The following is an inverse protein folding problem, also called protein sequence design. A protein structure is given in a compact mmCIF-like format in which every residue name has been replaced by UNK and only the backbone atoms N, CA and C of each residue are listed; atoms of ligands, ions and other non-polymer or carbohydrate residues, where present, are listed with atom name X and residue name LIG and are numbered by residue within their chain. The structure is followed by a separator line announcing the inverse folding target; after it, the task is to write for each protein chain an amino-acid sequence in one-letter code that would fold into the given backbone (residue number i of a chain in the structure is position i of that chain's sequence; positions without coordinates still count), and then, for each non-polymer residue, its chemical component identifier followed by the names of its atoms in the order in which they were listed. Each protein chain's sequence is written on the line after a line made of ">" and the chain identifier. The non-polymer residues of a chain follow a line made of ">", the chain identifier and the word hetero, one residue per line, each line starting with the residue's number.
data_IF_643283140599
#
_entry.id   IF_643283140599
#
_cell.length_a   1.000
_cell.length_b   1.000
_cell.length_c   1.000
_cell.angle_alpha   90.00
_cell.angle_beta   90.00
_cell.angle_gamma   90.00
#
_symmetry.space_group_name_H-M   'P 1'
#
loop_
_entity.id
_entity.type
_entity.pdbx_description
1 polymer ?
#
# COMPACT_ATOMS: atom_id res chain seq x y z
N UNK A 1 15.31 13.64 22.15
CA UNK A 1 15.08 14.51 22.35
C UNK A 1 14.31 15.57 22.66
N UNK A 2 14.26 16.51 23.35
CA UNK A 2 13.75 17.21 24.37
C UNK A 2 13.38 18.70 24.47
N UNK A 3 12.47 18.97 23.60
CA UNK A 3 11.86 20.75 23.33
C UNK A 3 12.57 21.69 24.53
N UNK A 4 12.83 22.57 23.60
CA UNK A 4 13.35 23.70 24.81
C UNK A 4 11.40 25.19 24.53
N UNK A 5 11.45 25.69 25.27
CA UNK A 5 10.17 26.18 25.90
C UNK A 5 10.41 27.24 24.47
N UNK A 6 11.04 27.45 24.08
CA UNK A 6 11.22 28.58 23.03
C UNK A 6 10.33 27.56 21.63
N UNK A 7 10.97 26.58 21.60
CA UNK A 7 10.51 25.80 20.48
C UNK A 7 8.67 25.33 20.40
N UNK A 8 8.63 24.97 21.69
CA UNK A 8 7.40 24.56 22.68
C UNK A 8 6.74 25.67 22.31
N UNK A 9 6.81 27.00 22.70
CA UNK A 9 5.67 28.00 22.19
C UNK A 9 5.61 28.59 20.58
N UNK A 10 6.86 28.73 19.98
CA UNK A 10 6.92 28.43 18.12
C UNK A 10 6.12 27.47 17.09
N UNK A 11 5.80 26.45 18.03
CA UNK A 11 5.09 25.35 17.35
C UNK A 11 3.97 25.38 17.71
N UNK A 12 3.46 25.76 19.25
CA UNK A 12 1.70 26.41 19.53
C UNK A 12 1.37 27.77 18.65
N UNK A 13 2.41 28.56 18.89
CA UNK A 13 1.94 29.51 17.46
C UNK A 13 1.79 29.49 16.08
N UNK A 14 2.25 28.20 15.33
CA UNK A 14 2.20 27.80 14.39
C UNK A 14 0.76 26.79 14.38
N UNK A 15 0.74 26.37 15.47
CA UNK A 15 -0.66 25.54 15.03
C UNK A 15 -1.77 26.38 15.22
N UNK A 16 -1.90 27.43 16.47
CA UNK A 16 -2.81 28.32 16.10
C UNK A 16 -3.36 29.33 14.80
N UNK A 17 -2.00 29.71 14.38
CA UNK A 17 -2.02 30.56 12.82
C UNK A 17 -2.44 29.03 11.83
N UNK A 18 -2.62 27.94 12.03
CA UNK A 18 -2.72 26.79 10.97
C UNK A 18 -4.14 26.91 10.87
N UNK A 19 -4.58 27.08 12.38
CA UNK A 19 -6.17 26.49 12.53
C UNK A 19 -6.95 27.64 12.64
N UNK A 20 -6.35 28.96 12.19
CA UNK A 20 -7.63 30.27 12.07
C UNK A 20 -8.21 30.11 10.98
N UNK A 21 -7.98 29.63 9.95
CA UNK A 21 -8.94 29.31 9.39
C UNK A 21 -9.60 27.75 9.21
N UNK A 22 -10.49 27.74 9.07
CA UNK A 22 -11.51 26.08 8.78
C UNK A 22 -11.89 25.70 7.39
N UNK A 23 -11.87 24.75 7.07
CA UNK A 23 -12.67 24.25 6.12
C UNK A 23 -14.19 24.46 6.63
N UNK A 24 -15.11 25.00 5.64
CA UNK A 24 -16.43 25.17 5.75
C UNK A 24 -17.11 23.92 5.91
N UNK A 25 -18.33 23.76 7.08
CA UNK A 25 -18.87 22.45 7.35
C UNK A 25 -19.27 21.29 6.09
N UNK A 26 -19.78 22.34 4.96
CA UNK A 26 -20.39 21.64 3.75
C UNK A 26 -19.23 21.40 3.27
N UNK A 27 -17.81 21.79 2.63
CA UNK A 27 -17.14 21.31 2.57
C UNK A 27 -16.00 20.28 3.15
N UNK A 28 -15.90 20.44 4.46
CA UNK A 28 -16.13 18.61 5.22
C UNK A 28 -16.63 17.77 5.12
N UNK A 29 -18.04 17.85 4.62
CA UNK A 29 -18.84 16.77 4.77
C UNK A 29 -18.52 16.10 2.86
N UNK A 30 -18.25 17.26 2.06
CA UNK A 30 -18.06 16.97 0.60
C UNK A 30 -16.51 16.41 0.82
N UNK A 31 -15.80 16.87 1.38
CA UNK A 31 -13.90 15.88 1.39
C UNK A 31 -14.05 15.19 1.51
N UNK A 32 -15.03 14.37 3.23
CA UNK A 32 -15.27 12.90 3.79
C UNK A 32 -15.88 12.40 2.70
N UNK A 33 -17.20 12.49 2.30
CA UNK A 33 -17.92 11.55 1.27
C UNK A 33 -16.99 11.25 0.05
N UNK A 34 -16.24 12.20 -0.46
CA UNK A 34 -15.82 12.24 -1.71
C UNK A 34 -14.37 11.57 -1.34
N UNK A 35 -13.86 11.54 -0.34
CA UNK A 35 -12.50 11.30 0.05
C UNK A 35 -12.02 10.12 -1.22
N UNK A 36 -12.76 9.44 -1.37
CA UNK A 36 -11.90 7.91 -2.24
C UNK A 36 -12.08 8.36 -3.72
N UNK A 37 -12.90 9.50 -4.28
CA UNK A 37 -12.61 9.96 -5.62
C UNK A 37 -11.73 10.63 -5.72
N UNK A 38 -11.28 11.84 -5.09
CA UNK A 38 -10.28 12.43 -4.68
C UNK A 38 -8.55 11.82 -5.07
N UNK A 39 -8.80 10.53 -4.33
CA UNK A 39 -7.38 9.75 -4.05
C UNK A 39 -7.60 9.01 -5.58
N UNK A 40 -8.62 8.32 -6.00
CA UNK A 40 -8.62 7.73 -7.13
C UNK A 40 -8.50 8.45 -8.22
N UNK A 41 -8.46 10.05 -8.35
CA UNK A 41 -8.54 10.87 -9.23
C UNK A 41 -6.79 11.11 -9.09
N UNK A 42 -6.17 11.17 -7.86
CA UNK A 42 -4.89 11.54 -7.53
C UNK A 42 -3.47 10.29 -8.19
N UNK A 43 -4.23 8.70 -7.87
CA UNK A 43 -3.24 8.10 -8.18
C UNK A 43 -3.76 7.77 -9.61
N UNK A 44 -5.07 8.16 -10.67
CA UNK A 44 -5.05 8.35 -12.29
C UNK A 44 -3.95 9.08 -12.48
N UNK A 45 -3.85 10.31 -12.22
CA UNK A 45 -2.95 11.58 -12.37
C UNK A 45 -1.49 11.19 -12.52
N UNK A 46 -1.10 10.69 -10.51
CA UNK A 46 0.24 10.27 -10.62
C UNK A 46 1.16 8.76 -10.68
N UNK A 47 0.02 7.85 -10.92
CA UNK A 47 0.34 6.99 -10.46
C UNK A 47 1.46 6.34 -9.18
N UNK A 48 2.56 6.00 -9.51
CA UNK A 48 3.51 5.82 -8.76
C UNK A 48 4.72 6.86 -8.58
N UNK A 49 4.68 7.60 -9.30
CA UNK A 49 5.67 8.85 -9.96
C UNK A 49 5.90 9.62 -8.44
N UNK A 50 4.53 9.76 -7.77
CA UNK A 50 4.65 10.94 -7.07
C UNK A 50 5.58 10.82 -5.27
N UNK A 51 5.34 9.89 -4.80
CA UNK A 51 6.33 9.12 -3.38
C UNK A 51 7.58 8.72 -3.94
N UNK A 52 8.17 8.74 -3.31
CA UNK A 52 9.75 7.79 -3.49
C UNK A 52 9.70 6.43 -2.55
N UNK A 53 10.10 5.57 -3.20
CA UNK A 53 10.20 4.22 -2.57
C UNK A 53 11.02 4.74 -1.34
N UNK A 54 10.23 3.78 -0.18
CA UNK A 54 10.81 3.47 1.42
C UNK A 54 11.34 2.95 1.17
N UNK A 55 12.45 3.07 0.56
CA UNK A 55 13.80 1.72 0.95
C UNK A 55 14.53 1.90 1.84
N UNK A 56 14.26 2.77 3.43
CA UNK A 56 14.96 3.01 4.25
C UNK A 56 14.26 2.65 5.38
N UNK A 57 13.05 2.30 5.46
CA UNK A 57 12.10 1.90 6.07
C UNK A 57 12.50 0.49 6.71
N UNK A 58 13.16 -0.74 6.45
CA UNK A 58 13.83 -1.75 7.37
C UNK A 58 14.85 -1.32 7.78
N UNK A 59 15.68 -0.61 7.38
CA UNK A 59 16.99 0.01 7.96
C UNK A 59 16.70 0.84 9.22
N UNK A 60 15.21 1.72 9.53
CA UNK A 60 15.76 2.43 10.18
C UNK A 60 14.25 1.80 11.59
N UNK A 61 13.61 0.72 10.87
CA UNK A 61 12.74 -0.31 11.93
C UNK A 61 12.71 -1.32 11.29
N UNK A 62 14.42 -2.16 11.81
CA UNK A 62 14.06 -3.36 12.07
C UNK A 62 13.55 -4.70 12.47
N UNK A 63 12.75 -3.72 13.41
CA UNK A 63 11.76 -4.67 14.21
C UNK A 63 10.14 -4.87 13.51
N UNK A 64 10.36 -4.27 11.89
CA UNK A 64 9.01 -4.67 11.14
C UNK A 64 9.22 -6.36 10.80
N UNK A 65 10.57 -6.77 10.37
CA UNK A 65 10.82 -8.16 10.55
C UNK A 65 10.87 -9.15 12.13
N UNK A 66 10.84 -10.48 11.87
CA UNK A 66 11.12 -11.13 12.68
C UNK A 66 11.86 -11.38 13.50
N UNK A 67 11.94 -11.46 14.99
CA UNK A 67 13.82 -11.78 15.93
C UNK A 67 13.90 -12.76 15.44
N UNK A 68 15.01 -13.27 15.05
CA UNK A 68 15.30 -14.39 14.87
C UNK A 68 14.90 -15.57 13.80
N UNK A 69 15.51 -16.28 12.50
CA UNK A 69 17.16 -16.89 12.83
C UNK A 69 17.85 -16.21 11.59
N UNK A 70 18.67 -15.38 11.59
CA UNK A 70 19.88 -15.08 10.20
C UNK A 70 20.04 -13.25 9.87
N UNK A 71 18.93 -12.84 10.67
CA UNK A 71 19.03 -11.23 10.58
C UNK A 71 20.34 -10.49 10.48
N UNK A 72 20.90 -11.09 11.51
CA UNK A 72 22.28 -10.26 11.25
C UNK A 72 23.21 -10.16 10.35
N UNK A 73 22.77 -11.21 9.72
CA UNK A 73 23.70 -11.70 8.59
C UNK A 73 23.33 -10.86 7.18
N UNK A 74 22.02 -11.19 7.19
CA UNK A 74 21.29 -10.21 5.65
C UNK A 74 20.98 -8.60 5.78
N UNK A 75 21.01 -8.20 7.45
CA UNK A 75 21.22 -6.99 7.42
C UNK A 75 22.91 -6.38 7.32
N UNK A 76 23.47 -7.16 7.86
CA UNK A 76 24.94 -6.74 7.42
C UNK A 76 25.68 -6.89 5.79
N UNK A 77 25.15 -7.89 5.10
CA UNK A 77 25.11 -8.10 3.83
C UNK A 77 24.24 -6.49 3.06
N UNK A 78 23.24 -6.44 2.88
CA UNK A 78 22.32 -5.08 3.29
C UNK A 78 23.56 -3.89 3.32
N UNK A 79 24.36 -3.66 4.31
CA UNK A 79 25.22 -2.81 4.63
C UNK A 79 26.93 -2.50 3.67
N UNK A 80 26.78 -3.80 3.16
CA UNK A 80 27.63 -4.23 2.26
C UNK A 80 28.16 -4.00 0.42
N UNK A 81 26.89 -4.13 0.52
CA UNK A 81 26.52 -3.96 -1.16
C UNK A 81 26.36 -2.58 -1.50
N UNK A 82 26.22 -1.49 -0.36
CA UNK A 82 26.18 -0.05 -0.55
C UNK A 82 27.45 0.56 -0.95
N UNK A 83 28.88 -0.28 -0.40
CA UNK A 83 30.05 0.32 -0.82
C UNK A 83 30.80 0.01 -1.90
N UNK A 84 29.81 -1.04 -2.51
CA UNK A 84 30.67 -1.28 -4.28
C UNK A 84 29.31 -0.33 -5.20
N UNK A 85 28.16 0.22 -4.69
CA UNK A 85 27.50 1.15 -5.75
C UNK A 85 28.27 2.72 -5.75
N UNK A 86 28.68 2.92 -4.92
CA UNK A 86 29.67 4.15 -4.38
C UNK A 86 30.93 4.57 -5.28
N UNK A 87 31.48 3.17 -5.50
CA UNK A 87 33.12 3.55 -6.03
C UNK A 87 32.62 3.20 -7.59
N UNK A 88 31.76 3.30 -8.33
CA UNK A 88 31.82 3.07 -9.44
C UNK A 88 31.16 4.23 -10.45
N UNK A 89 30.59 5.32 -9.92
CA UNK A 89 30.01 6.75 -10.42
C UNK A 89 30.77 7.61 -10.70
N UNK A 90 31.61 7.84 -9.91
CA UNK A 90 33.17 8.82 -10.26
C UNK A 90 33.68 8.92 -11.18
N UNK A 91 33.27 8.99 -12.49
CA UNK A 91 34.02 9.12 -13.75
C UNK A 91 33.24 9.38 -14.90
N UNK A 92 32.44 10.26 -15.49
CA UNK A 92 32.37 10.64 -16.91
C UNK A 92 31.86 12.19 -16.80
N UNK A 93 32.12 13.06 -17.45
CA UNK A 93 31.57 14.57 -17.35
C UNK A 93 31.24 14.25 -19.28
N UNK A 94 30.14 15.33 -19.30
CA UNK A 94 29.71 16.14 -20.51
C UNK A 94 30.06 15.48 -21.97
N UNK A 95 28.34 15.26 -22.63
CA UNK A 95 28.13 16.19 -23.73
C UNK A 95 26.39 16.17 -24.55
N UNK A 96 25.61 16.53 -24.15
CA UNK A 96 24.69 16.71 -25.30
C UNK A 96 24.89 16.56 -27.05
N UNK A 97 24.42 16.37 -27.76
CA UNK A 97 23.72 17.02 -28.75
C UNK A 97 21.85 16.18 -29.25
N UNK A 98 21.32 17.19 -29.54
CA UNK A 98 20.26 17.92 -30.38
C UNK A 98 19.69 16.02 -31.50
N UNK A 99 18.55 16.10 -31.19
CA UNK A 99 17.31 15.91 -32.17
C UNK A 99 17.30 14.92 -33.70
N UNK A 100 17.06 13.56 -33.77
CA UNK A 100 16.31 13.80 -35.24
C UNK A 100 14.70 12.94 -34.82
N UNK A 101 13.73 13.32 -35.80
CA UNK A 101 12.46 11.93 -35.82
C UNK A 101 12.59 11.32 -36.81
N UNK A 102 12.06 10.55 -37.13
CA UNK A 102 11.21 9.68 -38.02
C UNK A 102 10.03 8.93 -38.01
N UNK A 103 9.36 9.55 -39.13
CA UNK A 103 7.96 9.21 -39.19
C UNK A 103 7.77 7.97 -39.18
N UNK A 104 5.98 7.27 -39.08
CA UNK A 104 5.39 6.37 -39.38
C UNK A 104 4.22 6.53 -40.08
N UNK A 105 4.38 6.29 -41.18
CA UNK A 105 3.13 6.09 -42.37
C UNK A 105 2.25 5.07 -41.82
N UNK A 106 0.56 5.43 -42.47
CA UNK A 106 -0.21 4.51 -42.29
C UNK A 106 -0.39 3.65 -42.78
N UNK A 107 -1.73 2.25 -42.45
CA UNK A 107 -2.71 1.71 -43.21
C UNK A 107 -4.00 1.33 -42.51
N UNK A 108 -4.79 1.20 -42.90
CA UNK A 108 -6.01 1.07 -42.53
C UNK A 108 -6.50 -0.38 -42.61
N UNK A 109 -6.93 -1.72 -42.30
CA UNK A 109 -8.01 -2.53 -42.81
C UNK A 109 -9.07 -2.61 -41.90
N UNK A 110 -10.32 -2.52 -42.44
CA UNK A 110 -11.41 -3.34 -42.33
C UNK A 110 -12.09 -4.52 -41.46
N UNK A 111 -12.65 -4.67 -40.71
CA UNK A 111 -13.49 -5.75 -40.45
C UNK A 111 -14.48 -6.39 -39.37
N UNK A 112 -15.99 -5.59 -39.81
CA UNK A 112 -16.81 -5.67 -39.05
C UNK A 112 -17.16 -7.71 -38.84
N UNK A 113 -17.48 -7.98 -37.56
CA UNK A 113 -18.76 -8.51 -37.68
C UNK A 113 -18.86 -8.47 -35.98
N UNK A 114 -20.50 -8.47 -35.85
CA UNK A 114 -21.54 -8.60 -34.40
C UNK A 114 -21.68 -9.75 -34.06
N UNK A 115 -21.89 -10.29 -32.88
CA UNK A 115 -22.19 -11.05 -31.76
C UNK A 115 -22.91 -10.89 -30.34
N UNK A 116 -23.98 -10.39 -30.16
CA UNK A 116 -24.53 -10.52 -28.93
C UNK A 116 -24.79 -12.21 -28.80
N UNK A 117 -24.88 -12.05 -27.36
CA UNK A 117 -26.16 -13.01 -26.66
C UNK A 117 -25.94 -12.63 -24.98
N UNK A 118 -27.18 -12.03 -24.48
CA UNK A 118 -27.59 -12.61 -22.99
C UNK A 118 -28.12 -13.67 -22.64
N UNK A 119 -27.87 -14.02 -21.89
CA UNK A 119 -28.30 -14.56 -20.53
C UNK A 119 -27.69 -15.23 -19.24
N UNK A 120 -27.73 -14.69 -17.88
CA UNK A 120 -29.30 -14.89 -17.32
C UNK A 120 -29.02 -16.40 -16.77
N UNK A 121 -28.92 -16.39 -16.06
CA UNK A 121 -29.47 -17.44 -14.95
C UNK A 121 -29.65 -17.30 -13.13
N UNK A 122 -30.30 -16.59 -12.98
CA UNK A 122 -30.58 -17.00 -11.20
C UNK A 122 -30.54 -18.70 -10.88
N UNK A 123 -30.00 -18.69 -9.46
CA UNK A 123 -31.36 -19.81 -9.41
C UNK A 123 -30.71 -20.50 -7.38
N UNK A 124 -31.80 -19.92 -6.52
CA UNK A 124 -32.16 -20.35 -5.28
C UNK A 124 -31.24 -20.67 -4.48
N UNK A 125 -31.54 -19.98 -2.90
CA UNK A 125 -31.61 -20.46 -1.88
C UNK A 125 -32.01 -22.00 -1.59
N UNK A 126 -30.83 -22.28 -0.76
CA UNK A 126 -31.07 -23.37 0.25
C UNK A 126 -30.44 -23.25 1.90
N UNK A 127 -31.89 -23.83 2.73
CA UNK A 127 -31.99 -23.82 3.97
C UNK A 127 -30.77 -24.08 4.83
N UNK A 128 -30.73 -23.93 6.38
CA UNK A 128 -30.08 -23.84 7.17
C UNK A 128 -29.73 -25.64 7.58
N UNK A 129 -28.76 -25.31 8.29
CA UNK A 129 -28.57 -26.32 9.93
C UNK A 129 -27.26 -26.38 10.50
N UNK A 130 -27.66 -25.99 11.87
CA UNK A 130 -26.84 -26.22 12.44
C UNK A 130 -26.05 -27.70 12.98
N UNK A 131 -25.23 -27.95 13.22
CA UNK A 131 -24.47 -28.92 14.05
C UNK A 131 -23.06 -29.05 13.66
N UNK A 132 -22.52 -29.20 15.09
CA UNK A 132 -21.38 -29.63 15.66
C UNK A 132 -19.76 -29.09 15.02
N UNK A 133 -18.87 -28.68 16.69
CA UNK A 133 -17.33 -28.21 16.16
C UNK A 133 -16.66 -29.52 15.71
N UNK A 134 -16.18 -29.66 14.68
CA UNK A 134 -15.63 -30.54 14.63
C UNK A 134 -13.65 -30.13 14.67
N UNK A 135 -13.25 -30.74 14.58
CA UNK A 135 -11.85 -30.31 14.97
C UNK A 135 -11.62 -29.17 14.13
N UNK A 136 -11.15 -27.71 14.58
CA UNK A 136 -10.90 -26.51 14.10
C UNK A 136 -10.31 -26.86 12.18
N UNK A 137 -11.03 -26.53 11.67
CA UNK A 137 -10.43 -26.43 10.13
C UNK A 137 -10.11 -24.57 9.99
N UNK A 138 -8.82 -25.22 10.17
CA UNK A 138 -8.13 -23.84 9.50
C UNK A 138 -8.32 -23.43 8.95
N UNK A 139 -9.74 -22.37 8.93
CA UNK A 139 -9.92 -21.56 7.13
C UNK A 139 -9.04 -20.66 6.62
N UNK A 140 -8.80 -21.18 5.49
CA UNK A 140 -7.58 -21.31 4.28
C UNK A 140 -8.10 -19.69 4.10
N UNK A 141 -7.35 -18.78 4.37
CA UNK A 141 -7.42 -17.57 3.83
C UNK A 141 -5.89 -17.51 3.39
N UNK A 142 -5.56 -16.13 2.58
CA UNK A 142 -4.37 -15.53 2.01
C UNK A 142 -3.38 -15.77 3.06
N UNK A 143 -1.82 -16.33 3.28
CA UNK A 143 -0.90 -15.90 4.13
C UNK A 143 -1.55 -16.90 5.44
N UNK A 144 -2.89 -18.26 5.19
CA UNK A 144 -2.66 -18.79 6.71
C UNK A 144 -1.10 -19.73 6.72
N UNK A 145 -0.36 -20.10 5.68
CA UNK A 145 0.89 -20.91 6.28
C UNK A 145 2.11 -19.98 6.72
N UNK A 146 2.06 -18.41 6.37
CA UNK A 146 2.74 -17.96 6.98
C UNK A 146 3.05 -17.73 8.77
N UNK A 147 4.39 -17.84 9.37
CA UNK A 147 4.16 -17.64 10.61
C UNK A 147 4.63 -16.03 10.77
N UNK A 148 4.52 -15.48 9.92
CA UNK A 148 4.92 -13.70 10.21
C UNK A 148 4.16 -13.21 9.27
N UNK A 149 3.22 -11.99 9.73
CA UNK A 149 2.37 -11.59 8.92
C UNK A 149 2.39 -9.53 9.26
N UNK A 150 2.52 -8.90 8.06
CA UNK A 150 2.35 -7.80 8.14
C UNK A 150 1.08 -7.07 7.35
N UNK A 151 0.45 -6.16 8.07
CA UNK A 151 -0.54 -5.07 7.12
C UNK A 151 0.31 -4.04 7.04
N UNK A 152 0.10 -2.97 6.12
CA UNK A 152 0.27 -2.02 5.51
C UNK A 152 -1.18 -1.19 5.03
N UNK A 153 -0.88 -0.58 5.53
CA UNK A 153 -2.82 0.45 5.79
C UNK A 153 -2.24 1.71 5.24
N UNK A 154 -3.18 2.14 4.12
CA UNK A 154 -2.91 3.24 3.17
C UNK A 154 -1.68 3.09 2.05
N UNK A 155 -1.81 1.75 1.61
CA UNK A 155 -0.51 1.47 0.76
C UNK A 155 -0.30 2.42 -0.75
N UNK A 156 -1.22 3.11 -0.72
CA UNK A 156 -1.06 3.59 -2.04
C UNK A 156 -0.77 3.06 -2.94
N UNK A 157 -0.23 3.65 -4.20
CA UNK A 157 1.10 2.68 -5.02
C UNK A 157 2.23 1.96 -4.60
N UNK A 158 2.29 1.49 -3.89
CA UNK A 158 3.11 0.44 -2.46
C UNK A 158 4.51 0.94 -3.04
N UNK A 159 4.97 2.38 -2.06
CA UNK A 159 6.11 2.35 -2.23
C UNK A 159 6.67 1.80 -0.80
N UNK A 160 6.19 1.64 -0.04
CA UNK A 160 6.66 0.60 0.87
C UNK A 160 6.64 -0.97 0.84
N UNK A 161 5.40 -1.05 0.22
CA UNK A 161 4.89 -2.46 -0.06
C UNK A 161 6.33 -3.14 -1.11
N UNK A 162 6.48 -2.78 -2.05
CA UNK A 162 7.57 -3.28 -2.88
C UNK A 162 8.81 -3.43 -2.42
N UNK A 163 9.66 -2.37 -1.43
CA UNK A 163 10.63 -2.65 -0.65
C UNK A 163 10.81 -3.89 0.60
N UNK A 164 9.31 -3.89 0.82
CA UNK A 164 9.60 -4.92 1.95
C UNK A 164 9.46 -6.39 1.39
N UNK A 165 8.54 -6.33 0.15
CA UNK A 165 8.52 -7.34 -0.69
C UNK A 165 9.91 -8.27 -1.33
N UNK A 166 10.81 -7.18 -2.07
CA UNK A 166 12.03 -7.46 -1.98
C UNK A 166 13.18 -8.22 -1.35
N UNK A 167 12.85 -7.72 -0.40
CA UNK A 167 13.45 -8.08 1.10
C UNK A 167 13.57 -9.11 1.44
N UNK A 168 11.78 -9.72 1.45
CA UNK A 168 11.30 -10.75 1.99
C UNK A 168 11.19 -12.11 0.99
N UNK A 169 11.76 -11.60 -0.32
CA UNK A 169 11.37 -12.59 -1.37
C UNK A 169 11.74 -14.09 -1.19
N UNK A 170 13.07 -14.21 -0.63
CA UNK A 170 13.57 -15.28 0.09
C UNK A 170 12.82 -16.17 1.69
N UNK A 171 12.31 -15.21 2.04
CA UNK A 171 11.52 -16.06 3.30
C UNK A 171 9.80 -16.28 2.81
N UNK A 172 9.59 -17.36 2.69
CA UNK A 172 7.85 -18.03 2.40
C UNK A 172 7.07 -17.74 3.85
N UNK A 173 7.67 -17.72 5.07
CA UNK A 173 7.54 -17.68 6.52
C UNK A 173 6.67 -16.25 6.57
N UNK A 174 7.02 -15.21 5.80
CA UNK A 174 6.14 -14.27 5.79
C UNK A 174 5.05 -13.91 4.89
N UNK A 175 3.94 -13.27 5.33
CA UNK A 175 2.97 -12.67 4.27
C UNK A 175 2.37 -11.35 4.70
N UNK A 176 2.85 -10.11 3.15
CA UNK A 176 2.35 -9.01 3.88
C UNK A 176 0.74 -8.74 3.03
N UNK A 177 0.08 -8.39 3.35
CA UNK A 177 -0.81 -8.05 3.22
C UNK A 177 -0.91 -6.21 3.39
N UNK A 178 -1.77 -5.63 2.60
CA UNK A 178 -1.89 -4.03 1.55
C UNK A 178 -3.14 -3.40 1.73
N UNK A 179 -3.41 -2.55 2.50
CA UNK A 179 -4.91 -2.06 2.14
C UNK A 179 -4.58 -0.79 1.66
N UNK A 180 -5.25 -0.18 0.81
CA UNK A 180 -6.54 1.15 0.73
C UNK A 180 -7.42 1.66 0.22
N UNK A 181 -7.92 2.80 0.85
CA UNK A 181 -9.43 2.58 0.58
C UNK A 181 -9.79 2.89 -0.94
N UNK A 182 -8.95 3.63 -1.96
CA UNK A 182 -8.86 3.86 -2.94
C UNK A 182 -8.09 3.35 -3.96
N UNK A 183 -9.63 2.42 -4.57
CA UNK A 183 -9.14 1.19 -5.66
C UNK A 183 -8.19 1.07 -6.57
N UNK A 184 -7.98 2.45 -6.91
CA UNK A 184 -6.69 2.68 -8.03
C UNK A 184 -5.76 2.65 -7.37
N UNK A 185 -5.07 2.82 -6.11
CA UNK A 185 -4.24 2.90 -5.19
C UNK A 185 -3.55 1.06 -5.52
N UNK A 186 -4.80 0.34 -4.55
CA UNK A 186 -5.17 -1.37 -5.00
C UNK A 186 -4.50 -1.90 -6.26
N UNK A 187 -4.77 -1.38 -7.36
CA UNK A 187 -4.86 -1.40 -8.37
C UNK A 187 -3.13 -1.30 -9.12
N UNK A 188 -2.84 -0.46 -9.22
CA UNK A 188 -1.48 -0.11 -9.01
C UNK A 188 -0.21 -1.00 -8.11
N UNK A 189 -0.17 -1.13 -6.95
CA UNK A 189 0.12 -2.31 -6.43
C UNK A 189 -0.46 -3.87 -7.19
N UNK A 190 -1.86 -4.06 -7.83
CA UNK A 190 -1.74 -5.62 -8.42
C UNK A 190 -0.56 -5.55 -9.30
N UNK A 191 -0.73 -4.05 -10.11
CA UNK A 191 -0.36 -4.51 -11.92
C UNK A 191 1.11 -4.42 -11.77
N UNK A 192 1.74 -3.82 -10.27
CA UNK A 192 3.10 -3.92 -10.54
C UNK A 192 4.00 -5.05 -10.71
N UNK A 193 5.10 -5.27 -11.98
CA UNK A 193 5.62 -6.31 -11.97
C UNK A 193 6.57 -7.10 -11.07
N UNK A 194 6.57 -6.51 -9.42
CA UNK A 194 7.05 -7.09 -8.37
C UNK A 194 5.82 -7.79 -7.54
N UNK A 195 4.71 -7.45 -7.67
CA UNK A 195 3.87 -7.89 -7.20
C UNK A 195 3.62 -9.94 -6.94
N UNK A 196 3.67 -10.26 -5.94
CA UNK A 196 3.72 -11.81 -5.76
C UNK A 196 2.57 -12.35 -4.61
N UNK A 197 1.15 -12.92 -5.60
CA UNK A 197 0.21 -13.05 -5.16
C UNK A 197 0.86 -14.22 -4.04
N UNK A 198 1.82 -14.88 -3.89
CA UNK A 198 1.88 -16.13 -3.01
C UNK A 198 2.70 -15.53 -1.02
N UNK A 199 3.15 -14.10 -1.75
CA UNK A 199 3.55 -13.82 -0.42
C UNK A 199 2.86 -12.34 0.01
N UNK A 200 1.96 -11.41 -1.06
CA UNK A 200 1.13 -10.39 -0.40
C UNK A 200 -0.69 -10.22 -1.58
N UNK A 201 -0.94 -10.05 -0.41
CA UNK A 201 -2.43 -9.95 -1.03
C UNK A 201 -2.82 -8.40 -0.51
N UNK A 202 -3.11 -7.42 -1.38
CA UNK A 202 -3.26 -6.03 -2.00
C UNK A 202 -4.87 -6.36 -1.83
N UNK A 203 -5.90 -5.51 -0.85
CA UNK A 203 -7.38 -5.87 -1.00
C UNK A 203 -7.57 -3.80 -0.81
N UNK A 204 -9.08 -3.50 -1.61
CA UNK A 204 -9.69 -2.34 -1.24
C UNK A 204 -10.15 -2.60 -0.01
N UNK A 205 -10.15 -1.32 1.02
CA UNK A 205 -10.65 -1.62 2.88
C UNK A 205 -10.13 -0.12 2.93
N UNK A 206 -11.69 0.53 3.62
CA UNK A 206 -11.41 1.35 4.80
C UNK A 206 -11.70 1.23 5.87
N UNK A 207 -10.59 1.73 6.50
CA UNK A 207 -10.02 1.21 7.99
C UNK A 207 -10.82 1.95 8.84
N UNK A 208 -12.12 3.03 8.47
CA UNK A 208 -12.92 3.43 8.86
C UNK A 208 -14.44 3.34 8.82
N UNK A 209 -14.30 1.69 8.36
CA UNK A 209 -15.86 1.19 8.17
C UNK A 209 -15.76 0.24 8.88
N UNK A 210 -16.36 -0.56 9.62
CA UNK A 210 -16.34 -1.43 10.79
C UNK A 210 -17.04 -2.70 10.16
N UNK A 211 -17.59 -2.24 9.46
CA UNK A 211 -18.28 -3.61 8.44
C UNK A 211 -17.71 -4.34 7.63
N UNK A 212 -16.62 -3.72 6.98
CA UNK A 212 -15.88 -4.67 6.27
C UNK A 212 -15.15 -5.45 6.81
N UNK A 213 -15.19 -6.93 6.43
CA UNK A 213 -14.88 -8.01 6.65
C UNK A 213 -13.02 -7.54 5.86
N UNK A 214 -11.81 -8.28 6.87
CA UNK A 214 -10.81 -8.64 6.43
C UNK A 214 -10.53 -9.60 5.80
N UNK A 215 -9.76 -10.01 4.81
CA UNK A 215 -9.67 -10.95 3.55
C UNK A 215 -8.97 -11.88 4.81
N UNK A 216 -8.73 -11.94 6.08
CA UNK A 216 -7.99 -12.75 7.22
C UNK A 216 -8.76 -12.76 8.61
N UNK A 217 -8.40 -13.58 9.37
CA UNK A 217 -8.87 -13.40 11.26
C UNK A 217 -8.64 -12.94 11.85
N UNK A 218 -9.27 -12.27 12.55
CA UNK A 218 -8.83 -11.44 13.84
C UNK A 218 -7.39 -12.15 14.41
N UNK A 219 -6.90 -11.20 15.56
CA UNK A 219 -5.49 -11.94 15.84
C UNK A 219 -4.67 -12.21 15.64
N UNK A 220 -4.45 -12.59 13.89
CA UNK A 220 -3.28 -13.39 13.48
C UNK A 220 -2.23 -12.47 13.16
N UNK A 221 -2.03 -10.99 13.06
CA UNK A 221 -1.09 -10.08 12.54
C UNK A 221 -0.29 -9.60 13.61
N UNK A 222 1.21 -9.59 13.30
CA UNK A 222 2.14 -9.28 14.30
C UNK A 222 2.75 -7.73 13.70
N UNK A 223 2.58 -7.23 12.93
CA UNK A 223 2.88 -5.29 12.45
C UNK A 223 1.70 -4.91 11.64
N UNK A 224 1.54 -3.86 12.08
CA UNK A 224 0.50 -2.96 11.49
C UNK A 224 1.34 -1.65 11.36
N UNK A 225 1.44 -1.41 9.83
CA UNK A 225 2.19 -0.22 9.30
C UNK A 225 0.93 0.76 9.12
N UNK A 226 1.44 2.16 9.49
CA UNK A 226 0.11 3.27 9.27
C UNK A 226 1.42 4.37 9.17
N UNK A 227 1.39 4.75 7.83
CA UNK A 227 2.75 5.47 7.08
C UNK A 227 1.83 6.55 6.67
N UNK A 228 1.38 7.69 7.37
CA UNK A 228 1.38 9.12 6.93
C UNK A 228 -0.53 9.08 6.93
N UNK A 229 -1.38 7.40 7.37
CA UNK A 229 -2.64 7.21 7.45
C UNK A 229 -3.34 8.19 8.32
N UNK A 230 -2.99 8.20 9.58
CA UNK A 230 -3.82 8.86 10.76
C UNK A 230 -4.01 10.27 10.69
N UNK A 231 -2.68 10.68 10.47
CA UNK A 231 -3.26 12.28 9.93
C UNK A 231 -4.31 12.91 8.68
N UNK A 232 -5.02 11.57 7.54
CA UNK A 232 -5.68 11.98 6.86
C UNK A 232 -7.28 10.80 7.44
N UNK A 233 -7.50 10.81 8.56
CA UNK A 233 -8.77 10.23 9.26
C UNK A 233 -9.08 11.66 10.14
N UNK A 234 -10.57 11.63 9.86
CA UNK A 234 -11.04 12.76 10.76
C UNK A 234 -10.96 12.00 12.28
N UNK A 235 -10.92 12.63 13.60
CA UNK A 235 -10.32 11.95 14.49
C UNK A 235 -11.65 11.53 15.40
N UNK A 236 -12.93 11.92 14.44
CA UNK A 236 -13.99 11.27 15.54
C UNK A 236 -13.82 10.07 14.74
N UNK A 237 -13.48 9.47 13.26
CA UNK A 237 -13.45 8.78 13.07
C UNK A 237 -11.98 7.36 13.17
N UNK A 238 -11.15 8.13 13.74
CA UNK A 238 -10.00 7.31 13.93
C UNK A 238 -10.67 6.26 15.21
N UNK A 239 -11.27 6.78 15.75
CA UNK A 239 -11.94 5.91 17.23
C UNK A 239 -12.02 4.51 17.45
N UNK A 240 -11.87 4.25 15.96
CA UNK A 240 -12.21 2.67 15.68
C UNK A 240 -11.01 2.04 15.09
N UNK A 241 -9.92 2.93 15.06
CA UNK A 241 -8.61 1.98 14.47
C UNK A 241 -7.29 1.56 15.55
#
# INVERSE_FOLDING_TARGET
>A
MQWSKEEEEAARKKVEENSAVRVLLEEQVKYESEASKYWDTFYKIHKNKFFKDRNWLLREFPEILPVGQKTEEKVKELSWNHVKVHAANCFSRMHCPTMREEKNHDRESSGLSDGQNKAGSDFSNLDSKEHRKGPLKTELFPGSNATFRILEVGCGAGNSVFPILNTLQNAPEFFLYCCDFASGAVELVKSHASYRAAQCCAFVHDVCDDGLPYPFPDGILDVILLVFVLSSIHPDRALFI
#
